data_IF_927478503538
#
_entry.id   IF_927478503538
#
_cell.length_a   1.000
_cell.length_b   1.000
_cell.length_c   1.000
_cell.angle_alpha   90.00
_cell.angle_beta   90.00
_cell.angle_gamma   90.00
#
_symmetry.space_group_name_H-M   'P 1'
#
loop_
_entity.id
_entity.type
_entity.pdbx_description
1 polymer ?
#
# COMPACT_ATOMS: atom_id res chain seq x y z
N UNK A 1 -20.75 54.19 5.85
CA UNK A 1 -20.96 53.34 6.53
C UNK A 1 -19.97 52.00 5.85
N UNK A 2 -19.01 51.75 6.44
CA UNK A 2 -18.27 50.26 5.61
C UNK A 2 -18.29 48.99 6.18
N UNK A 3 -18.85 48.45 5.71
CA UNK A 3 -19.69 46.94 6.15
C UNK A 3 -18.36 45.85 6.89
N UNK A 4 -17.80 45.45 7.81
CA UNK A 4 -16.56 44.85 8.38
C UNK A 4 -17.49 43.34 7.95
N UNK A 5 -15.90 43.14 7.41
CA UNK A 5 -16.22 41.44 7.50
C UNK A 5 -16.10 40.80 9.08
N UNK A 6 -16.78 39.86 9.40
CA UNK A 6 -16.76 38.89 10.72
C UNK A 6 -15.89 38.10 10.38
N UNK A 7 -14.75 37.95 10.96
CA UNK A 7 -13.55 36.57 10.93
C UNK A 7 -14.38 35.82 11.34
N UNK A 8 -14.83 34.87 9.95
CA UNK A 8 -14.94 33.87 10.17
C UNK A 8 -14.29 32.14 10.79
N UNK A 9 -14.69 31.76 10.88
CA UNK A 9 -14.03 30.15 11.63
C UNK A 9 -13.31 29.32 10.73
N UNK A 10 -11.83 30.00 11.24
CA UNK A 10 -11.05 28.75 10.36
C UNK A 10 -10.94 27.59 10.04
N UNK A 11 -11.02 27.17 8.98
CA UNK A 11 -11.58 25.68 8.74
C UNK A 11 -10.61 24.90 8.83
N UNK A 12 -11.14 23.64 9.66
CA UNK A 12 -10.26 22.96 10.00
C UNK A 12 -9.28 21.97 8.95
N UNK A 13 -8.02 22.04 9.54
CA UNK A 13 -6.74 21.76 8.63
C UNK A 13 -7.29 20.68 8.31
N UNK A 14 -6.95 20.43 6.41
CA UNK A 14 -7.54 18.67 5.87
C UNK A 14 -6.60 17.74 6.26
N UNK A 15 -7.12 16.18 6.37
CA UNK A 15 -6.34 15.29 6.41
C UNK A 15 -5.35 15.07 5.31
N UNK A 16 -4.27 14.76 4.89
CA UNK A 16 -3.42 14.39 3.82
C UNK A 16 -4.11 12.93 3.62
N UNK A 17 -4.42 12.35 2.76
CA UNK A 17 -4.35 11.23 2.56
C UNK A 17 -3.80 10.86 1.59
N UNK A 18 -2.49 9.61 2.12
CA UNK A 18 -1.88 8.91 0.85
C UNK A 18 -2.45 7.91 0.35
N UNK A 19 -3.09 7.75 -0.73
CA UNK A 19 -3.26 6.45 -1.32
C UNK A 19 -2.40 6.14 -1.80
N UNK A 20 -1.94 4.56 -1.10
CA UNK A 20 -0.98 3.98 -1.90
C UNK A 20 -0.95 2.79 -0.95
N UNK A 21 -0.12 1.80 -1.19
CA UNK A 21 0.15 0.66 -0.78
C UNK A 21 0.08 0.70 0.80
N UNK A 22 -0.21 -0.56 1.54
CA UNK A 22 0.21 -0.30 3.47
C UNK A 22 1.60 -0.41 3.43
N UNK A 23 1.70 0.35 4.84
CA UNK A 23 3.38 0.29 4.83
C UNK A 23 4.22 -1.50 5.45
N UNK A 24 4.78 -1.40 4.59
CA UNK A 24 5.28 -3.03 5.05
C UNK A 24 5.87 -2.99 6.71
N UNK A 25 5.12 -3.81 7.34
CA UNK A 25 6.02 -4.40 8.63
C UNK A 25 6.46 -5.32 8.41
N UNK A 26 7.17 -5.92 9.63
CA UNK A 26 7.85 -7.23 10.25
C UNK A 26 6.77 -7.90 10.33
N UNK A 27 6.76 -9.56 10.09
CA UNK A 27 6.66 -10.38 10.21
C UNK A 27 6.71 -10.82 11.63
N UNK A 28 6.04 -10.72 13.38
CA UNK A 28 6.62 -11.18 14.19
C UNK A 28 6.35 -12.66 14.25
N UNK A 29 7.15 -13.09 13.80
CA UNK A 29 7.70 -14.44 14.23
C UNK A 29 7.58 -14.87 15.74
N UNK A 30 6.48 -15.80 16.67
CA UNK A 30 6.52 -16.28 18.29
C UNK A 30 8.25 -16.79 18.52
N UNK A 31 8.78 -17.05 18.79
CA UNK A 31 9.82 -17.98 19.85
C UNK A 31 8.97 -19.24 20.51
N UNK A 32 9.93 -20.10 20.74
CA UNK A 32 9.54 -21.36 21.53
C UNK A 32 9.79 -21.48 22.86
N UNK A 33 8.64 -21.37 24.15
CA UNK A 33 8.56 -21.72 25.53
C UNK A 33 8.32 -23.24 25.85
N UNK A 34 9.01 -23.77 25.54
CA UNK A 34 9.30 -25.18 25.96
C UNK A 34 9.41 -25.75 27.51
N UNK A 35 8.48 -25.93 28.37
CA UNK A 35 8.69 -26.51 29.50
C UNK A 35 8.15 -28.03 29.72
N UNK A 36 7.23 -28.52 28.98
CA UNK A 36 6.39 -29.45 28.73
C UNK A 36 6.59 -30.00 27.41
N UNK A 37 6.27 -31.54 26.85
CA UNK A 37 6.57 -32.28 25.87
C UNK A 37 5.10 -31.33 24.92
N UNK A 38 4.29 -31.04 25.99
CA UNK A 38 2.94 -30.48 25.62
C UNK A 38 3.52 -29.43 24.53
N UNK A 39 4.17 -28.73 24.78
CA UNK A 39 4.33 -26.98 24.63
C UNK A 39 5.13 -27.15 23.42
N UNK A 40 5.45 -27.67 22.57
CA UNK A 40 6.14 -28.33 20.92
C UNK A 40 5.14 -27.79 19.98
N UNK A 41 3.82 -28.76 20.55
CA UNK A 41 2.94 -28.73 19.88
C UNK A 41 2.36 -27.39 19.63
N UNK A 42 2.12 -26.45 21.16
CA UNK A 42 1.05 -25.11 21.13
C UNK A 42 2.15 -24.30 20.21
N UNK A 43 3.49 -24.09 20.45
CA UNK A 43 4.80 -23.54 19.89
C UNK A 43 4.31 -23.12 18.25
N UNK A 44 4.50 -24.87 17.64
CA UNK A 44 4.06 -24.81 16.37
C UNK A 44 3.09 -24.32 15.73
N UNK A 45 1.97 -24.74 16.82
CA UNK A 45 0.65 -23.78 16.06
C UNK A 45 0.22 -22.05 16.15
N UNK A 46 1.11 -21.83 17.33
CA UNK A 46 1.78 -20.40 17.45
C UNK A 46 2.06 -20.07 15.77
N UNK A 47 3.41 -20.78 15.96
CA UNK A 47 4.23 -20.43 14.40
C UNK A 47 3.40 -20.40 13.41
N UNK A 48 2.24 -21.64 13.09
CA UNK A 48 1.53 -21.66 12.16
C UNK A 48 1.00 -20.19 11.20
N UNK A 49 -0.03 -20.30 12.88
CA UNK A 49 -0.61 -18.71 12.86
C UNK A 49 -0.26 -17.63 12.63
N UNK A 50 1.18 -17.81 12.76
CA UNK A 50 2.56 -16.35 12.60
C UNK A 50 2.45 -16.38 11.18
N UNK A 51 2.86 -17.44 10.48
CA UNK A 51 3.02 -17.61 9.07
C UNK A 51 1.92 -17.52 8.18
N UNK A 52 0.75 -17.93 8.80
CA UNK A 52 0.09 -17.40 7.73
C UNK A 52 -0.55 -16.19 8.10
N UNK A 53 -0.60 -15.26 9.07
CA UNK A 53 -0.95 -14.33 9.41
C UNK A 53 -0.26 -12.89 8.35
N UNK A 54 1.11 -13.47 8.77
CA UNK A 54 2.38 -13.43 7.80
C UNK A 54 2.46 -12.85 6.04
N UNK A 55 2.00 -14.28 5.95
CA UNK A 55 1.61 -14.51 4.03
C UNK A 55 0.00 -13.68 3.78
N UNK A 56 -0.55 -13.42 4.62
CA UNK A 56 -2.36 -12.65 4.05
C UNK A 56 -1.24 -11.12 4.29
N UNK A 57 -0.14 -10.73 4.80
CA UNK A 57 0.10 -9.15 5.10
C UNK A 57 0.97 -9.31 3.53
N UNK A 58 1.99 -9.92 2.89
CA UNK A 58 2.92 -9.83 1.76
C UNK A 58 1.44 -10.13 0.59
N UNK A 59 0.63 -10.32 0.62
CA UNK A 59 0.03 -10.85 -0.72
C UNK A 59 -0.97 -9.46 -0.52
N UNK A 60 -1.25 -8.94 0.61
CA UNK A 60 -1.95 -7.70 0.36
C UNK A 60 -1.03 -6.19 0.11
N UNK A 61 -0.02 -6.32 0.44
CA UNK A 61 1.28 -5.52 -0.20
C UNK A 61 1.14 -5.83 -1.72
N UNK A 62 1.58 -7.35 -2.10
CA UNK A 62 1.97 -7.85 -3.58
C UNK A 62 0.88 -7.27 -4.63
N UNK A 63 -0.41 -7.65 -3.84
CA UNK A 63 -1.51 -7.20 -4.76
C UNK A 63 -1.73 -6.00 -5.20
N UNK A 64 -1.69 -4.85 -4.18
CA UNK A 64 -1.49 -3.70 -4.13
C UNK A 64 -0.40 -2.92 -4.95
N UNK A 65 0.81 -3.55 -5.35
CA UNK A 65 1.85 -3.48 -5.86
C UNK A 65 1.90 -3.56 -7.61
N UNK A 66 1.34 -4.90 -7.73
CA UNK A 66 1.30 -5.05 -9.42
C UNK A 66 -0.10 -4.65 -9.31
N UNK A 67 -0.94 -3.55 -9.26
CA UNK A 67 -2.47 -3.28 -9.40
C UNK A 67 -1.19 -1.80 -9.61
N UNK A 68 -0.61 -1.09 -8.95
CA UNK A 68 -0.06 0.37 -9.25
C UNK A 68 1.34 0.27 -9.97
N UNK A 69 1.78 -0.81 -10.46
CA UNK A 69 2.48 -1.12 -11.61
C UNK A 69 2.33 -1.33 -12.84
N UNK A 70 0.98 -2.17 -13.08
CA UNK A 70 -0.05 -1.89 -14.01
C UNK A 70 -0.38 -0.52 -14.57
N UNK A 71 -1.17 0.34 -13.42
CA UNK A 71 -1.30 1.23 -13.97
C UNK A 71 -0.21 2.22 -14.10
N UNK A 72 0.84 1.87 -13.25
CA UNK A 72 2.19 2.90 -14.12
C UNK A 72 2.21 2.60 -16.02
N UNK A 73 2.33 0.97 -16.07
CA UNK A 73 2.63 1.00 -17.69
C UNK A 73 1.49 1.21 -18.13
N UNK A 74 0.39 1.14 -18.36
CA UNK A 74 -0.71 2.07 -18.84
C UNK A 74 -0.36 3.40 -19.24
N UNK A 75 -0.16 4.07 -17.93
CA UNK A 75 0.02 5.33 -18.12
C UNK A 75 1.37 5.48 -19.23
N UNK A 76 2.26 5.10 -19.09
CA UNK A 76 3.47 5.05 -19.55
C UNK A 76 3.10 4.85 -20.92
N UNK A 77 2.49 3.97 -21.65
CA UNK A 77 1.84 3.98 -22.74
C UNK A 77 1.47 4.87 -23.63
N UNK A 78 0.10 5.27 -22.74
CA UNK A 78 -0.52 6.52 -23.48
C UNK A 78 0.41 7.63 -23.25
N UNK A 79 1.39 7.98 -22.66
CA UNK A 79 2.52 8.94 -22.80
C UNK A 79 3.37 9.01 -23.87
N UNK A 80 3.40 7.76 -24.74
CA UNK A 80 4.29 7.29 -26.23
C UNK A 80 3.66 8.53 -26.87
N UNK A 81 4.16 9.16 -27.16
CA UNK A 81 3.49 10.35 -28.12
C UNK A 81 3.61 9.66 -29.55
N UNK A 82 2.12 9.88 -30.38
CA UNK A 82 2.11 9.20 -31.85
C UNK A 82 3.00 10.14 -32.59
N UNK A 83 4.20 9.94 -32.86
CA UNK A 83 4.81 10.78 -33.43
C UNK A 83 4.47 10.62 -34.85
N UNK A 84 3.56 10.90 -35.34
CA UNK A 84 2.74 10.61 -37.21
C UNK A 84 3.85 10.88 -37.63
N UNK A 85 3.87 9.11 -38.64
CA UNK A 85 4.62 9.10 -40.07
C UNK A 85 4.09 9.92 -40.68
N UNK A 86 4.89 11.23 -41.21
CA UNK A 86 4.47 12.11 -42.41
C UNK A 86 5.48 11.55 -43.45
N UNK A 87 4.73 11.05 -44.48
CA UNK A 87 5.88 10.64 -45.71
C UNK A 87 6.06 12.04 -46.52
N UNK A 88 7.46 11.74 -46.65
CA UNK A 88 8.48 12.92 -47.69
C UNK A 88 7.98 12.47 -48.84
N UNK A 89 7.27 13.48 -49.76
CA UNK A 89 7.24 13.64 -50.80
C UNK A 89 8.21 15.01 -52.00
N UNK A 90 8.70 14.46 -52.51
CA UNK A 90 9.27 15.95 -53.45
C UNK A 90 8.39 16.86 -54.31
#
# INVERSE_FOLDING_TARGET
MLSGCTPDRHSATPEIIWIGCPRVVSCPMPGNDLKTAGDLASDNRQLEAALASCGLQVETIKECQEKHDAETETAARGAVPQRATAPAKP
#
